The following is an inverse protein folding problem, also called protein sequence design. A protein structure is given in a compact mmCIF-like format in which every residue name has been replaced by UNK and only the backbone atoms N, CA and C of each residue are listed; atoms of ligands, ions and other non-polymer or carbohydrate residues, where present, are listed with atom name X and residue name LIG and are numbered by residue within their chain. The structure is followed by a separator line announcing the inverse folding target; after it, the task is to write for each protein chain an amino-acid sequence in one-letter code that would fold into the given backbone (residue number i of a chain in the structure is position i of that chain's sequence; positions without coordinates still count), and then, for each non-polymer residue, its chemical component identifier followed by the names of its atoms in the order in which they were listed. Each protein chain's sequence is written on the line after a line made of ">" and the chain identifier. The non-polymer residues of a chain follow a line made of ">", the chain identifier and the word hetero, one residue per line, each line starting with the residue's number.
data_IF_047891858507
#
_entry.id   IF_047891858507
#
_cell.length_a   1.000
_cell.length_b   1.000
_cell.length_c   1.000
_cell.angle_alpha   90.00
_cell.angle_beta   90.00
_cell.angle_gamma   90.00
#
_symmetry.space_group_name_H-M   'P 1'
#
loop_
_entity.id
_entity.type
_entity.pdbx_description
1 polymer ?
#
# COMPACT_ATOMS: atom_id res chain seq x y z
N UNK A 1 -19.12 8.16 -24.86
CA UNK A 1 -17.70 8.98 -24.58
C UNK A 1 -17.76 9.60 -23.60
N UNK A 2 -18.27 8.66 -22.62
CA UNK A 2 -18.36 9.19 -20.79
C UNK A 2 -18.08 8.03 -20.33
N UNK A 3 -17.35 6.93 -20.23
CA UNK A 3 -17.43 5.47 -19.67
C UNK A 3 -15.78 5.80 -19.78
N UNK A 4 -14.85 6.70 -20.37
CA UNK A 4 -13.41 6.61 -20.43
C UNK A 4 -12.59 7.61 -19.26
N UNK A 5 -14.07 8.49 -19.36
CA UNK A 5 -13.04 9.28 -17.99
C UNK A 5 -13.51 8.76 -17.13
N UNK A 6 -14.83 7.96 -16.45
CA UNK A 6 -15.11 7.03 -15.05
C UNK A 6 -13.96 5.99 -15.34
N UNK A 7 -13.13 5.43 -16.10
CA UNK A 7 -12.25 4.93 -15.52
C UNK A 7 -10.81 5.42 -15.30
N UNK A 8 -11.05 6.17 -15.88
CA UNK A 8 -9.49 6.70 -15.36
C UNK A 8 -9.49 7.95 -14.41
N UNK A 9 -10.68 7.82 -13.49
CA UNK A 9 -11.18 8.20 -11.96
C UNK A 9 -10.95 6.87 -11.48
N UNK A 10 -11.49 5.96 -11.73
CA UNK A 10 -11.05 4.93 -11.05
C UNK A 10 -10.15 4.24 -10.62
N UNK A 11 -9.32 4.60 -11.98
CA UNK A 11 -7.53 4.14 -12.03
C UNK A 11 -6.75 5.30 -11.03
N UNK A 12 -7.18 6.27 -10.86
CA UNK A 12 -6.39 7.23 -10.05
C UNK A 12 -6.63 7.02 -8.74
N UNK A 13 -8.31 6.32 -7.98
CA UNK A 13 -8.56 6.26 -6.69
C UNK A 13 -7.80 5.04 -6.40
N UNK A 14 -7.75 4.02 -7.09
CA UNK A 14 -7.55 2.60 -6.90
C UNK A 14 -5.72 2.85 -6.73
N UNK A 15 -4.89 3.75 -7.40
CA UNK A 15 -3.50 3.96 -7.51
C UNK A 15 -3.23 5.41 -5.97
N UNK A 16 -4.14 5.74 -5.76
CA UNK A 16 -3.82 6.24 -4.32
C UNK A 16 -4.26 5.93 -3.10
N UNK A 17 -5.27 4.94 -3.26
CA UNK A 17 -5.49 3.69 -1.98
C UNK A 17 -4.03 2.99 -1.95
N UNK A 18 -3.17 2.58 -3.22
CA UNK A 18 -2.37 1.64 -3.03
C UNK A 18 -1.37 2.50 -2.55
N UNK A 19 -1.17 3.57 -2.59
CA UNK A 19 -0.16 4.40 -2.14
C UNK A 19 0.08 4.63 -0.69
N UNK A 20 -1.68 5.22 -0.31
CA UNK A 20 -1.69 5.10 1.17
C UNK A 20 -1.45 4.22 1.79
N UNK A 21 -1.63 2.46 1.63
CA UNK A 21 -1.18 1.64 1.82
C UNK A 21 0.30 1.48 2.13
N UNK A 22 1.10 1.60 0.84
CA UNK A 22 2.56 1.44 0.57
C UNK A 22 3.18 2.57 2.37
N UNK A 23 2.78 3.64 2.22
CA UNK A 23 2.74 5.18 2.92
C UNK A 23 3.19 4.64 4.60
N UNK A 24 1.84 3.82 4.58
CA UNK A 24 1.09 3.48 6.27
C UNK A 24 2.19 2.62 6.47
N UNK A 25 2.80 1.17 5.64
CA UNK A 25 3.66 0.28 6.17
C UNK A 25 4.99 1.11 6.55
N UNK A 26 5.24 1.84 5.45
CA UNK A 26 6.52 2.25 5.58
C UNK A 26 6.65 3.30 6.96
N UNK A 27 5.44 3.76 7.13
CA UNK A 27 5.67 4.76 8.43
C UNK A 27 5.73 3.81 9.69
N UNK A 28 4.79 3.17 9.76
CA UNK A 28 4.85 1.74 10.69
C UNK A 28 6.40 1.46 11.18
N UNK A 29 6.99 1.03 10.08
CA UNK A 29 8.14 0.34 9.92
C UNK A 29 9.03 1.61 10.30
N UNK A 30 8.77 2.47 9.95
CA UNK A 30 9.95 3.68 10.54
C UNK A 30 10.07 3.99 12.39
N UNK A 31 8.58 3.94 12.76
CA UNK A 31 8.36 3.72 14.10
C UNK A 31 9.05 2.94 14.79
N UNK A 32 9.25 1.81 14.41
CA UNK A 32 9.85 0.49 14.76
C UNK A 32 8.67 -0.95 15.01
N UNK A 33 7.90 -0.76 14.32
CA UNK A 33 6.86 -1.71 14.50
C UNK A 33 7.78 -2.96 13.61
N UNK A 34 7.17 -4.36 13.63
CA UNK A 34 8.06 -5.32 13.54
C UNK A 34 7.17 -5.62 12.15
N UNK A 35 8.45 -6.36 11.14
CA UNK A 35 7.88 -6.13 9.88
C UNK A 35 6.45 -7.57 10.37
N UNK A 36 6.65 -8.08 10.95
CA UNK A 36 5.60 -9.91 11.08
C UNK A 36 4.23 -8.84 11.53
N UNK A 37 4.24 -7.97 12.38
CA UNK A 37 2.98 -7.16 12.83
C UNK A 37 2.72 -6.24 11.77
N UNK A 38 2.87 -5.36 10.80
CA UNK A 38 2.83 -5.27 9.90
C UNK A 38 2.25 -6.30 8.58
N UNK A 39 2.64 -7.33 8.55
CA UNK A 39 2.47 -8.42 7.29
C UNK A 39 0.64 -8.45 8.30
N UNK A 40 1.03 -8.82 9.05
CA UNK A 40 -0.82 -9.33 9.74
C UNK A 40 -1.68 -8.44 9.86
N UNK A 41 -1.20 -7.06 10.09
CA UNK A 41 -2.19 -6.00 10.25
C UNK A 41 -3.14 -5.69 8.56
N UNK A 42 -1.70 -5.82 7.56
CA UNK A 42 -2.34 -5.73 6.51
C UNK A 42 -2.42 -6.23 5.11
N UNK A 43 -2.58 -8.12 6.06
CA UNK A 43 -2.90 -9.28 5.22
C UNK A 43 -1.69 -9.16 4.03
N UNK A 44 -0.69 -8.86 4.22
CA UNK A 44 0.42 -9.02 3.50
C UNK A 44 1.30 -10.02 3.90
N UNK A 45 2.02 -10.90 2.72
CA UNK A 45 3.24 -11.71 3.18
C UNK A 45 4.30 -10.68 4.06
N UNK A 46 4.75 -10.95 5.06
CA UNK A 46 6.32 -10.81 5.63
C UNK A 46 7.60 -10.35 4.30
N UNK A 47 7.04 -11.12 3.18
CA UNK A 47 8.28 -10.71 2.21
C UNK A 47 7.88 -9.50 1.18
N UNK A 48 6.97 -9.18 0.92
CA UNK A 48 5.96 -8.46 0.21
C UNK A 48 6.07 -7.23 1.45
N UNK A 49 5.66 -7.04 2.41
CA UNK A 49 6.45 -6.01 3.28
C UNK A 49 7.70 -5.31 3.47
N UNK A 50 8.86 -6.57 3.31
CA UNK A 50 9.94 -6.58 3.08
C UNK A 50 10.47 -5.20 1.91
N UNK A 51 9.79 -6.12 0.74
CA UNK A 51 9.82 -5.39 -0.52
C UNK A 51 9.87 -4.20 -0.46
N UNK A 52 8.60 -3.55 0.21
CA UNK A 52 8.49 -2.57 0.60
C UNK A 52 8.89 -1.09 0.93
N UNK A 53 9.59 -1.58 2.33
CA UNK A 53 10.15 -1.00 3.28
C UNK A 53 12.15 -0.87 2.70
N UNK A 54 12.34 -1.75 1.87
CA UNK A 54 13.65 -1.74 1.56
C UNK A 54 13.55 -1.31 -0.24
N UNK A 55 12.29 -0.86 -0.60
CA UNK A 55 12.54 -0.09 -2.08
C UNK A 55 12.83 1.39 -1.62
#
# INVERSE_FOLDING_TARGET
>A
MSTDLLQQLLEVDQKAREQERIHLIQNFFNLGVSVGIIAEATSLSVEDVKRIVNS
#
